data_IF_138317774517
#
_entry.id   IF_138317774517
#
_cell.length_a   1.000
_cell.length_b   1.000
_cell.length_c   1.000
_cell.angle_alpha   90.00
_cell.angle_beta   90.00
_cell.angle_gamma   90.00
#
_symmetry.space_group_name_H-M   'P 1'
#
loop_
_entity.id
_entity.type
_entity.pdbx_description
1 polymer ?
#
# COMPACT_ATOMS: atom_id res chain seq x y z
N UNK A 1 -15.55 9.74 -18.44
CA UNK A 1 -15.58 8.56 -17.51
C UNK A 1 -14.32 8.76 -17.13
N UNK A 2 -14.08 8.84 -15.92
CA UNK A 2 -12.49 8.96 -15.19
C UNK A 2 -11.77 7.18 -15.65
N UNK A 3 -10.62 7.84 -16.41
CA UNK A 3 -9.89 6.71 -16.66
C UNK A 3 -8.73 6.15 -15.73
N UNK A 4 -9.45 5.13 -14.43
CA UNK A 4 -8.81 4.75 -13.67
C UNK A 4 -7.80 4.11 -13.43
N UNK A 5 -7.47 3.05 -15.25
CA UNK A 5 -5.96 2.87 -15.54
C UNK A 5 -5.23 3.35 -15.96
N UNK A 6 -5.37 5.05 -15.77
CA UNK A 6 -4.56 6.33 -16.59
C UNK A 6 -4.03 6.50 -14.81
N UNK A 7 -4.99 6.65 -14.00
CA UNK A 7 -3.74 6.49 -12.46
C UNK A 7 -3.00 5.86 -11.75
N UNK A 8 -2.95 4.65 -12.57
CA UNK A 8 -1.78 3.64 -11.98
C UNK A 8 -0.61 3.74 -13.01
N UNK A 9 -0.95 3.97 -14.47
CA UNK A 9 -0.06 3.69 -15.47
C UNK A 9 0.70 5.57 -15.00
N UNK A 10 0.20 6.48 -15.10
CA UNK A 10 0.97 7.63 -14.38
C UNK A 10 1.54 7.56 -13.25
N UNK A 11 1.17 6.55 -12.05
CA UNK A 11 1.73 6.83 -11.18
C UNK A 11 3.17 5.84 -11.26
N UNK A 12 2.94 4.89 -11.75
CA UNK A 12 4.47 3.88 -12.22
C UNK A 12 5.62 4.61 -13.14
N UNK A 13 5.05 5.73 -14.26
CA UNK A 13 5.46 6.22 -14.99
C UNK A 13 6.33 7.44 -14.31
N UNK A 14 5.73 8.24 -13.17
CA UNK A 14 6.68 8.64 -11.87
C UNK A 14 7.54 8.17 -11.47
N UNK A 15 6.76 7.03 -10.75
CA UNK A 15 7.74 6.16 -10.10
C UNK A 15 9.14 5.54 -10.88
N UNK A 16 9.16 4.90 -12.29
CA UNK A 16 9.98 4.74 -13.15
C UNK A 16 11.07 5.75 -13.29
N UNK A 17 10.50 6.96 -14.00
CA UNK A 17 11.39 7.97 -14.63
C UNK A 17 12.09 8.95 -13.55
N UNK A 18 11.22 9.08 -11.88
CA UNK A 18 12.22 9.92 -11.55
C UNK A 18 12.97 8.63 -10.19
N UNK A 19 12.65 7.09 -10.73
CA UNK A 19 13.04 6.45 -9.11
C UNK A 19 12.96 6.83 -7.82
N UNK A 20 11.06 7.10 -7.81
CA UNK A 20 10.64 7.28 -6.42
C UNK A 20 9.82 6.57 -6.03
N UNK A 21 9.76 6.44 -4.41
CA UNK A 21 8.58 5.74 -4.06
C UNK A 21 7.48 6.79 -3.77
N UNK A 22 6.23 6.18 -4.12
CA UNK A 22 5.21 7.05 -3.92
C UNK A 22 4.49 6.46 -3.12
N UNK A 23 3.68 7.31 -1.84
CA UNK A 23 2.92 6.70 -1.05
C UNK A 23 1.74 7.61 -1.06
N UNK A 24 0.10 7.18 -0.43
CA UNK A 24 -0.57 7.97 -0.52
C UNK A 24 -1.41 7.63 0.63
N UNK A 25 -1.51 8.74 1.42
CA UNK A 25 -1.90 8.72 3.06
C UNK A 25 -3.37 9.51 2.78
N UNK A 26 -4.64 8.66 3.37
CA UNK A 26 -5.50 9.02 3.92
C UNK A 26 -6.25 9.29 4.58
N UNK A 27 -6.52 10.54 4.71
CA UNK A 27 -6.79 11.19 6.52
C UNK A 27 -8.47 11.20 6.52
N UNK A 28 -9.64 10.93 5.42
CA UNK A 28 -10.70 11.05 5.80
C UNK A 28 -11.57 9.74 5.35
N UNK A 29 -10.72 8.78 4.83
CA UNK A 29 -11.63 7.09 4.65
C UNK A 29 -12.05 7.30 2.97
N UNK A 30 -11.50 8.48 2.02
CA UNK A 30 -11.70 8.75 0.72
C UNK A 30 -11.85 7.80 -0.20
N UNK A 31 -10.43 6.58 0.09
CA UNK A 31 -10.76 6.02 -0.84
C UNK A 31 -11.25 4.73 -0.85
N UNK A 32 -11.89 4.51 0.14
CA UNK A 32 -12.95 3.91 0.38
C UNK A 32 -14.56 3.81 -0.02
N UNK A 33 -14.41 5.32 -0.06
CA UNK A 33 -15.84 6.07 -0.74
C UNK A 33 -16.09 5.60 -2.70
N UNK A 34 -15.24 4.97 -3.13
CA UNK A 34 -14.97 4.73 -4.46
C UNK A 34 -14.35 3.50 -5.09
N UNK A 35 -14.62 2.25 -4.81
CA UNK A 35 -13.78 1.07 -5.15
C UNK A 35 -13.06 0.70 -6.14
N UNK A 36 -13.33 2.05 -7.77
CA UNK A 36 -12.37 1.97 -8.85
C UNK A 36 -11.10 2.96 -8.58
N UNK A 37 -11.25 3.68 -7.48
CA UNK A 37 -10.16 4.56 -6.46
C UNK A 37 -9.35 3.41 -5.74
N UNK A 38 -9.89 2.68 -4.40
CA UNK A 38 -9.82 1.56 -3.65
C UNK A 38 -8.63 1.13 -4.38
N UNK A 39 -9.07 0.16 -5.29
CA UNK A 39 -8.48 -0.84 -6.03
C UNK A 39 -7.14 -0.28 -7.06
N UNK A 40 -7.06 1.06 -7.78
CA UNK A 40 -6.05 2.09 -7.94
C UNK A 40 -4.59 2.48 -7.02
N UNK A 41 -5.50 2.92 -6.04
CA UNK A 41 -4.72 3.17 -4.76
C UNK A 41 -3.73 2.42 -3.63
N UNK A 42 -4.36 1.31 -3.67
CA UNK A 42 -4.30 0.42 -2.44
C UNK A 42 -3.29 -0.33 -1.81
N UNK A 43 -2.43 -0.41 -4.16
CA UNK A 43 -0.85 -0.60 -3.90
C UNK A 43 0.45 0.51 -3.24
N UNK A 44 -0.44 1.57 -3.27
CA UNK A 44 0.54 3.14 -2.77
C UNK A 44 -0.06 3.30 -1.42
N UNK A 45 -0.90 2.76 -0.36
CA UNK A 45 -0.84 3.17 0.95
C UNK A 45 -0.18 2.66 1.82
N UNK A 46 0.71 1.73 1.44
CA UNK A 46 2.42 1.63 2.75
C UNK A 46 3.96 2.06 2.00
N UNK A 47 4.24 2.21 2.35
CA UNK A 47 5.96 2.55 2.60
C UNK A 47 6.41 0.87 2.24
N UNK A 48 7.03 0.22 1.04
CA UNK A 48 7.67 -1.10 0.94
C UNK A 48 8.92 -1.04 0.64
N UNK A 49 9.65 0.49 0.70
CA UNK A 49 11.14 0.43 0.70
C UNK A 49 12.05 -0.55 2.08
N UNK A 50 13.25 -1.25 1.31
CA UNK A 50 13.45 -2.19 2.38
C UNK A 50 14.10 -1.38 3.24
N UNK A 51 14.52 -0.16 3.29
CA UNK A 51 14.79 0.67 4.72
C UNK A 51 13.58 0.92 5.57
N UNK A 52 12.84 1.38 5.13
CA UNK A 52 11.44 1.77 5.60
C UNK A 52 11.23 0.39 6.84
N UNK A 53 11.21 -0.60 5.82
CA UNK A 53 10.37 -1.95 6.30
C UNK A 53 11.73 -2.06 7.50
N UNK A 54 12.76 -2.21 7.41
CA UNK A 54 13.45 -2.43 8.51
C UNK A 54 13.47 -1.73 9.62
N UNK A 55 13.33 -0.45 9.33
CA UNK A 55 12.92 0.33 10.94
C UNK A 55 11.90 0.11 11.33
N UNK A 56 10.88 0.09 10.61
CA UNK A 56 9.41 -0.25 11.33
C UNK A 56 9.75 -1.84 11.74
N UNK A 57 10.53 -2.83 12.06
CA UNK A 57 10.63 -3.80 12.20
C UNK A 57 10.59 -3.76 13.77
N UNK A 58 11.41 -2.64 14.17
CA UNK A 58 10.94 -2.42 15.88
C UNK A 58 9.87 -1.42 16.20
N UNK A 59 9.38 -1.92 17.08
CA UNK A 59 8.06 -0.95 17.55
C UNK A 59 8.17 0.69 17.78
N UNK A 60 9.31 0.93 18.46
CA UNK A 60 9.58 1.61 18.21
C UNK A 60 9.83 2.90 17.09
N UNK A 61 10.33 2.08 16.11
CA UNK A 61 10.19 2.80 14.65
C UNK A 61 9.04 2.92 13.72
N UNK A 62 8.25 1.86 14.35
CA UNK A 62 7.46 2.20 14.13
C UNK A 62 6.04 2.73 14.41
N UNK A 63 6.04 2.80 15.52
CA UNK A 63 5.29 3.61 16.53
C UNK A 63 5.48 5.30 16.05
N UNK A 64 7.12 5.86 15.60
CA UNK A 64 7.31 7.34 15.31
C UNK A 64 6.90 7.23 13.92
N UNK A 65 6.65 6.15 12.83
CA UNK A 65 6.33 6.12 11.28
C UNK A 65 4.63 6.69 11.58
N UNK A 66 4.16 6.39 12.68
CA UNK A 66 2.81 6.70 12.60
C UNK A 66 2.64 7.73 13.74
N UNK A 67 3.01 8.16 14.06
CA UNK A 67 3.23 9.65 14.92
C UNK A 67 3.33 10.58 14.04
N UNK A 68 3.99 10.40 12.67
CA UNK A 68 4.11 11.49 11.82
C UNK A 68 2.67 11.89 10.56
N UNK A 69 1.89 10.85 11.22
CA UNK A 69 0.05 11.34 10.55
C UNK A 69 -0.09 12.09 10.73
N UNK A 70 -0.04 12.70 11.99
CA UNK A 70 -0.79 13.67 12.59
C UNK A 70 -0.32 14.91 11.96
N UNK A 71 0.70 15.33 12.76
CA UNK A 71 1.88 16.56 11.93
C UNK A 71 1.64 16.82 10.53
N UNK A 72 1.49 15.77 9.55
CA UNK A 72 1.78 15.88 9.03
C UNK A 72 0.27 16.06 8.01
N UNK A 73 -1.03 15.67 8.39
CA UNK A 73 -2.28 16.46 8.33
C UNK A 73 -2.36 17.65 8.78
N UNK A 74 -1.81 18.01 9.74
CA UNK A 74 -1.71 19.41 10.45
C UNK A 74 -1.29 20.36 9.23
N UNK A 75 0.16 20.30 8.41
CA UNK A 75 0.50 20.71 7.84
C UNK A 75 -0.83 20.69 6.06
N UNK A 76 -0.91 19.47 6.04
CA UNK A 76 -1.80 19.76 4.84
C UNK A 76 -3.57 20.46 4.63
N UNK A 77 -3.56 21.64 6.03
CA UNK A 77 -4.26 21.92 6.19
C UNK A 77 -4.13 23.41 5.87
N UNK A 78 -3.01 23.45 4.98
CA UNK A 78 -2.42 25.19 4.21
C UNK A 78 -2.46 24.90 2.76
N UNK A 79 -3.25 23.33 2.44
CA UNK A 79 -3.17 23.55 0.88
C UNK A 79 -1.94 23.37 -0.14
N UNK A 80 -0.96 23.82 0.79
CA UNK A 80 0.43 23.84 -0.12
C UNK A 80 1.31 22.72 -0.02
N UNK A 81 1.74 22.12 -0.90
CA UNK A 81 3.02 21.38 -1.11
C UNK A 81 3.84 21.73 -0.06
N UNK A 82 4.68 20.64 0.30
CA UNK A 82 5.73 21.24 1.23
C UNK A 82 6.68 19.82 1.24
N UNK A 83 8.55 20.38 1.38
CA UNK A 83 9.02 19.46 1.75
C UNK A 83 9.39 18.86 3.16
N UNK A 84 9.82 17.86 3.79
CA UNK A 84 9.62 17.76 5.21
C UNK A 84 10.83 16.43 5.26
N UNK A 85 11.27 15.90 6.52
CA UNK A 85 12.07 14.69 6.49
C UNK A 85 11.09 14.19 7.64
N UNK A 86 10.94 12.65 7.24
CA UNK A 86 10.24 11.84 8.18
C UNK A 86 10.82 11.16 9.23
N UNK A 87 10.69 10.44 10.49
CA UNK A 87 11.56 10.51 12.26
C UNK A 87 11.95 9.34 11.09
N UNK A 88 12.56 8.94 10.17
CA UNK A 88 13.58 8.06 9.90
C UNK A 88 14.91 9.06 8.51
N UNK A 89 14.59 10.03 8.74
CA UNK A 89 15.36 10.80 7.79
C UNK A 89 15.15 10.66 6.38
N UNK A 90 14.06 10.31 5.95
CA UNK A 90 14.26 10.58 4.75
C UNK A 90 13.66 11.76 4.39
N UNK A 91 13.69 12.38 2.98
CA UNK A 91 12.99 13.80 2.54
C UNK A 91 12.10 13.18 1.71
N UNK A 92 10.67 13.56 2.01
CA UNK A 92 9.29 13.97 1.19
C UNK A 92 8.98 15.36 0.80
N UNK A 93 8.78 14.86 -0.22
CA UNK A 93 7.56 16.39 -0.79
C UNK A 93 6.14 15.38 -0.60
N UNK A 94 5.26 16.50 0.53
CA UNK A 94 4.15 16.07 0.23
C UNK A 94 3.03 16.88 -0.58
N UNK A 95 2.44 16.64 -1.08
CA UNK A 95 1.11 17.38 -1.84
C UNK A 95 -0.10 16.89 -1.38
N UNK A 96 -1.29 17.67 -0.97
CA UNK A 96 -2.15 17.68 -0.37
C UNK A 96 -3.61 17.11 -1.32
N UNK A 97 -4.01 15.74 -0.54
CA UNK A 97 -5.60 16.13 -1.67
C UNK A 97 -6.75 16.72 -1.14
N UNK A 98 -6.70 17.87 -1.76
CA UNK A 98 -8.12 18.99 -0.83
C UNK A 98 -8.63 19.69 -1.90
N UNK A 99 -9.52 19.94 -0.91
CA UNK A 99 -10.36 20.94 -2.17
C UNK A 99 -10.28 22.46 -0.80
N UNK A 100 -10.81 23.56 -1.43
CA UNK A 100 -11.01 24.96 -0.11
C UNK A 100 -11.66 24.15 1.07
N UNK A 101 -13.13 23.50 1.37
CA UNK A 101 -13.45 22.80 2.45
C UNK A 101 -12.82 21.65 3.26
N UNK A 102 -11.95 21.02 2.33
CA UNK A 102 -11.47 20.05 3.08
C UNK A 102 -10.34 19.36 2.74
N UNK A 103 -9.30 18.16 3.86
CA UNK A 103 -8.35 17.79 3.02
C UNK A 103 -8.67 16.25 3.18
N UNK A 104 -8.45 15.94 1.85
CA UNK A 104 -9.10 14.64 2.32
C UNK A 104 -7.53 13.51 2.10
N UNK A 105 -6.56 13.62 1.86
CA UNK A 105 -5.46 12.47 1.92
C UNK A 105 -3.90 13.83 1.68
N UNK A 106 -2.78 13.21 1.18
CA UNK A 106 -1.68 13.35 0.77
C UNK A 106 -1.32 12.40 -0.23
N UNK A 107 -0.11 13.07 -1.48
CA UNK A 107 0.40 12.01 -1.84
C UNK A 107 2.10 12.54 -1.38
N UNK A 108 2.46 11.46 -0.79
CA UNK A 108 3.92 11.36 -0.70
C UNK A 108 4.40 10.94 -1.67
N UNK A 109 6.07 11.72 -2.46
CA UNK A 109 6.59 10.78 -3.01
C UNK A 109 8.33 11.20 -1.85
N UNK A 110 9.42 10.27 -1.90
CA UNK A 110 10.14 9.77 -0.71
C UNK A 110 11.53 9.29 -1.53
N UNK A 111 12.22 9.00 -1.10
CA UNK A 111 13.11 8.19 -1.45
C UNK A 111 14.55 9.40 -2.27
N UNK A 112 14.89 10.58 -2.03
CA UNK A 112 15.40 11.11 -2.82
C UNK A 112 16.13 12.36 -1.33
N UNK A 113 17.20 12.47 -1.70
CA UNK A 113 17.37 13.68 -0.68
C UNK A 113 18.21 14.99 -1.17
N UNK A 114 17.93 16.11 -0.99
CA UNK A 114 18.20 17.55 -1.35
C UNK A 114 19.34 18.25 -0.81
N UNK A 115 19.93 17.44 0.31
CA UNK A 115 20.93 18.30 1.12
C UNK A 115 21.94 17.11 1.24
N UNK A 116 23.06 17.38 1.62
CA UNK A 116 23.65 15.99 2.22
C UNK A 116 23.76 16.23 3.71
N UNK A 117 23.53 14.80 4.40
CA UNK A 117 23.52 15.37 6.08
C UNK A 117 22.32 15.48 6.55
N UNK A 118 21.36 16.31 5.53
CA UNK A 118 19.64 16.65 6.29
C UNK A 118 19.42 15.51 6.67
N UNK A 119 18.38 15.54 7.67
CA UNK A 119 18.09 14.13 8.12
C UNK A 119 18.47 13.36 8.54
N UNK A 120 20.36 13.41 9.41
CA UNK A 120 21.11 12.59 9.91
C UNK A 120 20.84 13.04 11.38
N UNK A 121 20.21 13.72 11.58
CA UNK A 121 20.10 13.85 13.53
C UNK A 121 18.50 12.66 13.50
N UNK A 122 17.38 12.96 12.83
CA UNK A 122 16.61 11.92 12.90
C UNK A 122 16.98 11.04 12.80
N UNK A 123 17.97 10.29 11.66
CA UNK A 123 18.34 9.08 11.82
C UNK A 123 18.75 8.68 13.14
N UNK A 124 19.42 9.13 13.63
CA UNK A 124 20.51 8.72 15.03
C UNK A 124 19.78 9.22 16.39
N UNK A 125 18.60 10.14 16.00
CA UNK A 125 18.05 9.80 17.28
C UNK A 125 17.00 8.78 17.26
N UNK A 126 16.17 8.31 16.22
CA UNK A 126 15.70 6.64 15.69
C UNK A 126 16.65 5.78 16.55
N UNK A 127 17.65 5.64 16.08
CA UNK A 127 18.53 4.57 16.31
C UNK A 127 19.09 4.63 17.59
N UNK A 128 19.42 5.86 18.32
CA UNK A 128 20.51 6.13 19.64
C UNK A 128 20.95 4.82 20.21
N UNK A 129 19.22 4.16 20.83
CA UNK A 129 19.48 2.87 21.61
C UNK A 129 19.58 1.90 21.29
N UNK A 130 19.35 1.14 19.36
CA UNK A 130 19.17 0.16 18.90
C UNK A 130 21.34 -0.39 19.01
N UNK A 131 21.41 -1.27 18.84
CA UNK A 131 22.36 -1.82 19.03
C UNK A 131 23.57 -1.78 17.81
N UNK A 132 24.63 -1.77 17.82
CA UNK A 132 25.59 -1.21 16.34
C UNK A 132 25.78 -1.99 15.29
N UNK A 133 25.07 -3.62 15.46
CA UNK A 133 24.90 -3.92 14.45
C UNK A 133 23.59 -3.61 13.46
N UNK A 134 22.70 -3.39 14.13
CA UNK A 134 21.29 -2.69 13.45
C UNK A 134 21.52 -1.02 12.92
N UNK A 135 22.50 -0.17 13.96
CA UNK A 135 22.49 0.76 13.26
C UNK A 135 23.39 0.77 11.99
N UNK A 136 24.27 -0.57 12.07
CA UNK A 136 25.30 -0.43 10.65
C UNK A 136 23.94 -0.82 9.60
N UNK A 137 23.79 -1.84 9.70
CA UNK A 137 22.41 -2.43 8.59
C UNK A 137 21.34 -1.05 8.34
N UNK A 138 20.84 -0.67 9.45
CA UNK A 138 20.18 0.89 8.77
C UNK A 138 20.80 1.82 8.42
N UNK A 139 22.34 2.18 7.95
CA UNK A 139 23.19 2.91 7.17
C UNK A 139 23.31 2.71 5.94
N UNK A 140 23.42 1.29 5.99
CA UNK A 140 23.40 0.18 4.43
C UNK A 140 22.67 0.38 4.01
N UNK A 141 21.35 0.03 4.19
CA UNK A 141 20.14 0.24 3.43
C UNK A 141 19.55 1.18 3.49
N UNK A 142 20.14 2.42 4.04
CA UNK A 142 19.60 4.49 3.42
C UNK A 142 20.57 4.50 2.40
N UNK A 143 21.54 3.97 2.37
CA UNK A 143 23.03 4.47 1.06
C UNK A 143 22.62 3.50 -0.10
N UNK A 144 22.05 1.93 0.02
CA UNK A 144 21.48 1.85 -1.16
C UNK A 144 20.06 2.27 -1.47
N UNK A 145 19.27 2.65 -0.93
CA UNK A 145 17.67 2.81 -1.02
C UNK A 145 16.84 3.79 -1.03
N UNK A 146 17.85 4.99 -0.20
CA UNK A 146 17.58 6.30 -0.10
C UNK A 146 18.84 7.13 -0.72
N UNK A 147 18.42 6.71 -2.37
CA UNK A 147 19.43 7.70 -3.59
C UNK A 147 19.76 9.15 -2.96
N UNK A 148 20.81 9.69 -3.33
CA UNK A 148 20.58 11.08 -3.09
C UNK A 148 19.98 10.86 -5.14
N UNK A 149 19.00 12.14 -5.11
CA UNK A 149 18.41 12.08 -6.53
C UNK A 149 18.27 13.27 -6.68
N UNK A 150 19.39 13.89 -7.94
CA UNK A 150 19.09 15.27 -8.49
C UNK A 150 17.72 15.80 -8.88
N UNK A 151 16.72 15.61 -8.50
CA UNK A 151 15.13 15.68 -9.10
C UNK A 151 14.59 17.02 -9.00
N UNK A 152 14.23 17.59 -10.29
CA UNK A 152 13.84 18.94 -10.21
C UNK A 152 12.52 18.74 -9.63
N UNK A 153 12.41 19.30 -8.38
CA UNK A 153 11.41 19.32 -7.32
C UNK A 153 10.51 19.59 -7.86
N UNK A 154 10.04 20.99 -8.87
CA UNK A 154 9.24 21.66 -9.05
C UNK A 154 8.23 20.91 -10.22
N UNK A 155 9.23 20.19 -11.22
CA UNK A 155 8.50 19.49 -12.36
C UNK A 155 7.77 17.83 -11.58
N UNK A 156 8.46 17.18 -10.35
CA UNK A 156 7.84 16.26 -9.72
C UNK A 156 6.64 16.88 -8.76
N UNK A 157 6.57 17.82 -8.46
CA UNK A 157 5.63 18.47 -7.39
C UNK A 157 4.41 18.99 -8.55
N UNK A 158 4.58 19.53 -9.37
CA UNK A 158 3.86 19.63 -10.59
C UNK A 158 2.74 18.53 -11.09
N UNK A 159 3.32 17.89 -11.32
CA UNK A 159 2.88 16.48 -11.43
C UNK A 159 2.00 15.77 -10.61
N UNK A 160 2.62 15.69 -9.28
CA UNK A 160 1.53 15.41 -8.05
C UNK A 160 0.43 16.53 -7.81
N UNK A 161 0.69 17.55 -8.27
CA UNK A 161 -0.29 18.47 -8.04
C UNK A 161 -1.47 18.03 -9.00
N UNK A 162 -1.07 17.71 -10.65
CA UNK A 162 -2.45 17.42 -11.54
C UNK A 162 -2.87 15.97 -11.02
N UNK A 163 -2.20 15.37 -10.45
CA UNK A 163 -2.55 13.44 -9.64
C UNK A 163 -3.81 14.16 -8.52
N UNK A 164 -3.23 14.90 -7.72
CA UNK A 164 -3.98 15.51 -6.84
C UNK A 164 -5.62 15.85 -7.00
N UNK A 165 -4.80 16.49 -7.95
CA UNK A 165 -6.56 17.99 -8.71
C UNK A 165 -7.54 16.43 -9.20
N UNK A 166 -7.05 15.51 -10.00
CA UNK A 166 -7.22 14.90 -10.74
C UNK A 166 -8.11 13.52 -9.70
N UNK A 167 -7.71 13.22 -8.64
CA UNK A 167 -8.19 12.50 -7.77
C UNK A 167 -9.58 13.33 -7.19
N UNK A 168 -9.25 14.42 -6.63
CA UNK A 168 -10.25 15.49 -6.05
C UNK A 168 -11.58 15.58 -6.97
N UNK A 169 -11.31 15.67 -8.23
CA UNK A 169 -12.11 15.74 -9.41
C UNK A 169 -13.02 14.41 -9.61
N UNK A 170 -12.61 13.07 -9.48
CA UNK A 170 -12.88 11.79 -9.18
C UNK A 170 -13.92 12.07 -7.76
N UNK A 171 -13.66 12.07 -6.48
CA UNK A 171 -14.27 12.42 -5.73
C UNK A 171 -15.05 13.17 -5.43
N UNK A 172 -15.39 14.38 -6.40
CA UNK A 172 -16.39 15.38 -6.26
C UNK A 172 -17.79 14.85 -7.34
N UNK A 173 -17.18 13.89 -8.65
CA UNK A 173 -18.08 13.39 -9.58
C UNK A 173 -18.24 11.93 -8.97
N UNK A 174 -17.73 11.63 -7.76
CA UNK A 174 -18.47 10.28 -7.24
C UNK A 174 -19.62 10.67 -6.04
N UNK A 175 -20.94 11.28 -6.81
CA UNK A 175 -21.87 11.32 -6.21
C UNK A 175 -23.06 10.11 -5.81
N UNK A 176 -23.42 9.73 -4.79
CA UNK A 176 -23.86 9.02 -4.20
C UNK A 176 -24.10 7.19 -5.33
N UNK A 177 -24.95 6.26 -4.17
CA UNK A 177 -24.76 5.27 -5.09
C UNK A 177 -25.94 5.11 -6.10
N UNK A 178 -25.37 5.39 -7.42
CA UNK A 178 -26.53 5.45 -8.60
C UNK A 178 -25.60 5.40 -9.78
N UNK A 179 -24.64 4.59 -10.08
CA UNK A 179 -23.76 4.12 -10.98
C UNK A 179 -24.24 3.10 -10.98
N UNK A 180 -24.48 2.29 -12.26
CA UNK A 180 -24.83 0.96 -12.37
C UNK A 180 -23.21 0.97 -12.10
N UNK A 181 -23.23 -0.64 -11.69
CA UNK A 181 -22.01 -0.94 -11.52
C UNK A 181 -21.08 -1.39 -12.60
N UNK A 182 -19.87 -0.56 -13.15
CA UNK A 182 -19.21 -1.07 -14.31
C UNK A 182 -18.94 -2.54 -14.05
N UNK A 183 -19.94 -3.04 -14.96
CA UNK A 183 -19.79 -5.03 -15.42
C UNK A 183 -19.05 -5.23 -15.00
N UNK A 184 -17.33 -4.80 -15.46
CA UNK A 184 -16.25 -5.36 -15.04
C UNK A 184 -15.47 -5.75 -13.49
N UNK A 185 -16.31 -4.66 -12.69
CA UNK A 185 -16.44 -4.67 -11.63
C UNK A 185 -17.17 -5.48 -10.85
N UNK A 186 -18.56 -5.50 -11.37
CA UNK A 186 -19.37 -6.69 -10.93
C UNK A 186 -18.79 -7.63 -10.90
N UNK A 187 -18.33 -8.15 -12.36
CA UNK A 187 -17.83 -9.64 -12.51
C UNK A 187 -16.62 -9.83 -11.69
N UNK A 188 -15.43 -8.51 -11.19
CA UNK A 188 -14.36 -8.72 -10.33
C UNK A 188 -14.66 -9.16 -8.88
N UNK A 189 -15.80 -8.03 -8.23
CA UNK A 189 -16.53 -8.96 -7.08
C UNK A 189 -17.17 -10.48 -7.27
N UNK A 190 -17.92 -10.75 -8.04
CA UNK A 190 -18.62 -12.18 -8.23
C UNK A 190 -17.47 -13.23 -8.30
N UNK A 191 -16.26 -12.76 -8.96
CA UNK A 191 -15.11 -13.79 -8.96
C UNK A 191 -14.30 -13.90 -7.45
N UNK A 192 -14.63 -12.71 -6.85
CA UNK A 192 -13.65 -12.67 -5.57
C UNK A 192 -14.39 -13.28 -4.39
N UNK A 193 -15.42 -12.90 -4.03
CA UNK A 193 -16.54 -13.46 -3.75
C UNK A 193 -16.48 -15.39 -3.55
N UNK A 194 -16.45 -15.70 -4.93
CA UNK A 194 -16.25 -17.34 -5.28
C UNK A 194 -15.16 -17.80 -5.01
N UNK A 195 -14.14 -17.24 -5.17
CA UNK A 195 -12.73 -17.52 -4.33
C UNK A 195 -12.91 -17.64 -3.42
N UNK A 196 -13.29 -16.50 -2.52
CA UNK A 196 -13.30 -16.50 -1.11
C UNK A 196 -13.75 -17.71 -0.16
N UNK A 197 -14.78 -17.48 -1.21
CA UNK A 197 -15.86 -18.67 -0.13
C UNK A 197 -15.58 -20.43 -0.59
N UNK A 198 -14.50 -20.47 -2.19
CA UNK A 198 -14.29 -21.67 -2.01
C UNK A 198 -12.54 -21.76 -1.70
N UNK A 199 -12.07 -21.54 -1.05
CA UNK A 199 -10.64 -21.24 -0.62
C UNK A 199 -9.95 -22.48 -0.03
N UNK A 200 -10.02 -22.97 0.38
CA UNK A 200 -9.94 -24.50 0.55
C UNK A 200 -10.08 -25.40 -0.22
N UNK A 201 -10.33 -25.35 -1.23
CA UNK A 201 -10.43 -26.25 -2.28
C UNK A 201 -9.40 -25.96 -3.69
N UNK A 202 -9.60 -26.84 -4.64
CA UNK A 202 -8.63 -26.40 -5.78
C UNK A 202 -9.45 -26.14 -6.82
N UNK A 203 -9.30 -24.59 -7.31
CA UNK A 203 -10.11 -24.07 -7.86
C UNK A 203 -9.43 -23.64 -9.36
N UNK A 204 -10.04 -24.40 -10.25
CA UNK A 204 -9.61 -24.17 -11.84
C UNK A 204 -10.51 -22.96 -12.39
N UNK A 205 -10.10 -22.50 -13.38
CA UNK A 205 -10.66 -21.37 -14.29
C UNK A 205 -11.81 -21.75 -14.77
N UNK A 206 -12.10 -22.75 -15.28
CA UNK A 206 -13.27 -23.49 -16.14
C UNK A 206 -14.79 -23.24 -15.18
N UNK A 207 -13.80 -24.10 -13.67
CA UNK A 207 -15.10 -23.96 -12.53
C UNK A 207 -15.69 -22.30 -12.39
N UNK A 208 -14.84 -21.56 -12.14
CA UNK A 208 -15.40 -19.92 -11.98
C UNK A 208 -15.91 -19.77 -13.29
N UNK A 209 -15.40 -20.13 -14.75
CA UNK A 209 -16.59 -19.51 -15.87
C UNK A 209 -17.80 -20.20 -15.48
N UNK A 210 -17.94 -20.99 -15.59
CA UNK A 210 -18.86 -22.15 -15.27
C UNK A 210 -19.85 -22.10 -14.32
N UNK A 211 -19.71 -21.46 -13.32
CA UNK A 211 -20.47 -21.57 -11.77
C UNK A 211 -20.47 -19.71 -11.90
N UNK A 212 -20.17 -19.06 -12.75
CA UNK A 212 -20.00 -17.53 -12.71
C UNK A 212 -21.23 -17.17 -13.79
N UNK A 213 -21.23 -17.95 -14.72
CA UNK A 213 -21.57 -17.90 -16.61
C UNK A 213 -20.64 -16.50 -17.16
N UNK A 214 -19.11 -16.80 -16.86
CA UNK A 214 -18.50 -15.27 -17.19
C UNK A 214 -17.73 -15.45 -18.41
N UNK A 215 -17.52 -14.84 -19.39
CA UNK A 215 -16.43 -15.27 -20.59
C UNK A 215 -15.08 -15.41 -19.78
N UNK A 216 -14.55 -15.60 -21.03
CA UNK A 216 -12.63 -16.20 -20.66
C UNK A 216 -12.08 -14.46 -20.65
N UNK A 217 -12.97 -14.45 -21.67
CA UNK A 217 -12.16 -12.60 -21.80
C UNK A 217 -12.07 -11.91 -20.99
N UNK A 218 -13.45 -11.94 -19.64
CA UNK A 218 -13.94 -10.69 -18.32
C UNK A 218 -12.96 -11.46 -17.68
N UNK A 219 -12.42 -12.84 -17.04
CA UNK A 219 -11.69 -13.29 -16.40
C UNK A 219 -9.95 -12.85 -16.91
N UNK A 220 -9.57 -12.86 -17.61
CA UNK A 220 -8.61 -12.50 -18.14
C UNK A 220 -8.47 -10.90 -18.17
N UNK A 221 -9.58 -10.06 -18.49
CA UNK A 221 -9.32 -8.63 -18.02
C UNK A 221 -9.28 -8.52 -15.89
N UNK A 222 -10.04 -9.30 -15.61
CA UNK A 222 -9.60 -9.28 -13.69
C UNK A 222 -8.65 -9.86 -13.60
N UNK A 223 -7.43 -10.33 -13.97
CA UNK A 223 -6.43 -10.70 -13.78
C UNK A 223 -5.48 -9.59 -14.59
N UNK A 224 -5.69 -9.31 -16.12
CA UNK A 224 -4.84 -8.39 -16.13
C UNK A 224 -4.71 -7.06 -15.40
N UNK A 225 -6.08 -6.76 -14.69
CA UNK A 225 -6.16 -5.68 -13.91
C UNK A 225 -5.37 -5.79 -12.35
N UNK A 226 -5.08 -6.90 -12.09
CA UNK A 226 -4.10 -7.23 -10.92
C UNK A 226 -2.81 -7.21 -11.12
N UNK A 227 -2.20 -7.76 -10.53
CA UNK A 227 -0.25 -7.84 -10.45
C UNK A 227 -0.13 -9.15 -10.66
N UNK A 228 -1.05 -10.38 -11.00
CA UNK A 228 -0.99 -11.58 -11.09
C UNK A 228 -0.40 -11.71 -12.98
N UNK A 229 0.09 -12.58 -13.11
CA UNK A 229 0.27 -12.99 -14.35
C UNK A 229 -0.64 -14.11 -15.09
N UNK A 230 -0.99 -14.70 -14.05
CA UNK A 230 -2.18 -15.80 -14.70
C UNK A 230 -3.07 -16.31 -13.23
N UNK A 231 -3.99 -17.25 -13.69
CA UNK A 231 -5.49 -17.49 -12.33
C UNK A 231 -4.87 -18.27 -11.44
N UNK A 232 -3.68 -18.79 -11.51
CA UNK A 232 -2.97 -19.53 -10.17
C UNK A 232 -2.49 -18.45 -9.32
N UNK A 233 -1.63 -17.19 -10.19
CA UNK A 233 -1.80 -16.00 -8.68
C UNK A 233 -2.41 -15.34 -8.55
N UNK A 234 -3.16 -15.05 -9.42
CA UNK A 234 -4.65 -14.54 -9.19
C UNK A 234 -5.61 -14.62 -7.78
N UNK A 235 -5.57 -16.30 -7.86
CA UNK A 235 -6.44 -17.36 -6.78
C UNK A 235 -5.46 -16.87 -5.58
N UNK A 236 -3.95 -16.99 -5.44
CA UNK A 236 -2.94 -17.14 -4.58
C UNK A 236 -3.12 -15.48 -3.82
N UNK A 237 -3.05 -14.50 -4.91
CA UNK A 237 -2.90 -13.05 -4.28
C UNK A 237 -4.14 -12.66 -3.47
N UNK A 238 -5.27 -13.01 -3.88
CA UNK A 238 -6.73 -13.36 -3.00
C UNK A 238 -6.51 -14.10 -1.67
N UNK A 239 -6.04 -15.47 -1.45
CA UNK A 239 -5.61 -16.26 -0.42
C UNK A 239 -4.63 -15.57 0.75
N UNK A 240 -3.89 -14.66 0.35
CA UNK A 240 -2.96 -14.07 0.91
C UNK A 240 -3.66 -12.55 1.14
N UNK A 241 -4.74 -11.53 0.93
CA UNK A 241 -5.12 -11.03 1.27
C UNK A 241 -6.25 -11.46 2.51
N UNK A 242 -6.92 -13.10 2.47
CA UNK A 242 -7.57 -13.55 3.69
C UNK A 242 -6.40 -13.39 4.51
N UNK A 243 -5.58 -14.14 4.28
CA UNK A 243 -5.05 -14.61 5.25
C UNK A 243 -4.10 -13.56 6.10
N UNK A 244 -3.94 -12.41 5.38
CA UNK A 244 -3.67 -11.25 6.03
C UNK A 244 -4.63 -10.58 7.69
N UNK A 245 -5.96 -10.96 6.76
CA UNK A 245 -6.94 -10.53 7.94
C UNK A 245 -7.34 -11.56 9.06
N UNK A 246 -7.39 -12.96 8.61
CA UNK A 246 -7.06 -14.04 9.63
C UNK A 246 -6.45 -13.91 10.90
N UNK A 247 -4.87 -13.64 10.24
CA UNK A 247 -3.55 -13.59 11.27
C UNK A 247 -4.09 -12.62 11.77
N UNK A 248 -4.44 -11.74 11.88
CA UNK A 248 -5.03 -9.95 12.52
C UNK A 248 -6.06 -10.33 13.14
N UNK A 249 -7.49 -11.36 12.93
CA UNK A 249 -8.60 -11.51 13.44
C UNK A 249 -8.94 -12.48 14.00
N UNK A 250 -8.16 -13.78 14.11
CA UNK A 250 -8.47 -15.28 14.76
C UNK A 250 -6.84 -15.58 15.46
N UNK A 251 -7.60 -16.15 16.51
CA UNK A 251 -5.83 -16.54 17.09
C UNK A 251 -5.61 -18.04 17.02
N UNK A 252 -5.84 -18.22 15.55
CA UNK A 252 -5.08 -19.59 14.63
C UNK A 252 -4.07 -19.54 14.26
N UNK A 253 -2.93 -20.37 14.36
CA UNK A 253 -1.81 -20.54 13.81
C UNK A 253 -2.10 -20.27 12.48
N UNK A 254 -0.51 -19.29 11.84
CA UNK A 254 -0.34 -18.94 10.48
C UNK A 254 -0.19 -20.39 9.52
N UNK A 255 -0.01 -21.69 10.33
CA UNK A 255 0.05 -22.93 9.67
C UNK A 255 -1.44 -23.59 9.54
N UNK A 256 -2.71 -23.01 10.17
CA UNK A 256 -3.81 -23.38 10.44
C UNK A 256 -4.38 -22.37 9.69
N UNK A 257 -3.67 -21.20 9.84
CA UNK A 257 -4.52 -20.18 8.57
C UNK A 257 -4.31 -20.66 6.97
N UNK A 258 -2.93 -20.94 6.44
CA UNK A 258 -2.66 -21.67 5.57
C UNK A 258 -2.98 -22.58 4.82
N UNK A 259 -3.63 -23.53 5.73
CA UNK A 259 -3.99 -24.83 5.60
C UNK A 259 -5.74 -24.51 5.28
N UNK A 260 -6.37 -23.52 6.07
CA UNK A 260 -7.89 -23.55 5.71
C UNK A 260 -8.25 -22.30 4.52
N UNK A 261 -7.23 -21.92 4.13
CA UNK A 261 -7.40 -21.29 2.68
C UNK A 261 -6.36 -21.73 1.22
N UNK A 262 -6.78 -23.32 1.35
CA UNK A 262 -6.19 -24.33 0.87
C UNK A 262 -4.97 -24.48 -0.09
N UNK A 263 -3.69 -24.12 1.08
CA UNK A 263 -2.26 -24.12 0.65
C UNK A 263 -2.10 -24.97 1.26
N UNK A 264 -1.39 -25.74 0.15
CA UNK A 264 -0.54 -27.55 0.66
C UNK A 264 0.21 -27.47 1.10
N UNK A 265 1.48 -26.90 0.81
CA UNK A 265 2.54 -26.42 1.70
C UNK A 265 2.29 -25.02 2.33
N UNK A 266 2.90 -25.01 3.62
CA UNK A 266 2.83 -24.12 4.25
C UNK A 266 3.98 -23.33 3.88
N UNK A 267 5.75 -23.91 3.70
CA UNK A 267 6.78 -23.06 2.74
C UNK A 267 6.79 -22.24 1.92
N UNK A 268 5.46 -22.65 0.95
CA UNK A 268 5.28 -22.01 -0.32
C UNK A 268 4.28 -20.87 0.48
N UNK A 269 3.44 -21.25 1.09
CA UNK A 269 2.76 -19.59 1.51
C UNK A 269 3.57 -18.88 2.26
N UNK A 270 4.59 -19.42 3.26
CA UNK A 270 5.40 -18.31 4.23
C UNK A 270 5.90 -17.98 2.86
N UNK A 271 6.95 -18.28 1.75
CA UNK A 271 7.51 -17.40 0.70
C UNK A 271 6.77 -16.57 -0.05
N UNK A 272 5.48 -16.80 -0.23
CA UNK A 272 4.66 -15.53 -1.17
C UNK A 272 3.59 -14.57 -0.14
N UNK A 273 3.71 -14.86 1.04
CA UNK A 273 3.30 -13.96 2.04
C UNK A 273 4.31 -12.83 2.34
N UNK A 274 6.09 -13.71 2.60
CA UNK A 274 6.98 -12.87 2.90
C UNK A 274 7.09 -12.09 1.63
N UNK A 275 7.30 -12.74 0.43
CA UNK A 275 7.45 -11.52 -0.73
C UNK A 275 5.94 -10.23 -0.88
N UNK A 276 4.71 -11.08 -0.22
CA UNK A 276 3.86 -9.63 -0.77
C UNK A 276 4.11 -8.18 0.65
N UNK A 277 4.20 -9.49 1.89
CA UNK A 277 3.97 -8.48 3.16
C UNK A 277 5.20 -8.23 3.67
N UNK A 278 6.37 -8.58 3.55
CA UNK A 278 7.61 -8.02 3.45
C UNK A 278 8.12 -8.58 4.64
N UNK A 279 7.16 -9.59 5.91
CA UNK A 279 7.60 -9.98 6.68
C UNK A 279 6.66 -11.43 6.64
N UNK A 280 7.52 -12.60 7.81
CA UNK A 280 6.74 -13.62 8.02
C UNK A 280 5.20 -13.87 8.65
N UNK A 281 5.04 -14.69 8.50
CA UNK A 281 3.36 -14.59 9.01
C UNK A 281 3.01 -14.88 10.24
N UNK A 282 3.96 -15.38 10.83
CA UNK A 282 4.38 -15.47 12.40
C UNK A 282 4.65 -13.86 12.63
N UNK A 283 5.33 -13.74 12.61
CA UNK A 283 5.83 -12.31 13.07
C UNK A 283 4.70 -11.30 12.81
N UNK A 284 4.26 -11.33 11.46
CA UNK A 284 3.23 -10.19 11.38
C UNK A 284 1.81 -10.46 12.06
N UNK A 285 1.57 -11.79 12.84
CA UNK A 285 0.81 -12.44 13.75
C UNK A 285 1.21 -11.68 15.00
N UNK A 286 1.80 -11.98 15.38
CA UNK A 286 2.89 -10.89 17.18
C UNK A 286 2.78 -9.60 16.73
N UNK A 287 2.94 -9.13 16.13
CA UNK A 287 3.55 -7.43 15.59
C UNK A 287 2.20 -6.85 15.49
N UNK A 288 1.12 -7.53 14.88
CA UNK A 288 -0.50 -6.36 14.53
C UNK A 288 -1.32 -6.76 15.76
N UNK A 289 -1.29 -7.88 16.15
CA UNK A 289 -2.02 -8.55 17.77
C UNK A 289 -1.56 -7.66 18.98
N UNK A 290 -0.41 -7.62 18.94
CA UNK A 290 -0.22 -6.73 20.35
C UNK A 290 -0.58 -4.93 20.17
N UNK A 291 -0.86 -4.82 18.80
CA UNK A 291 -1.06 -3.19 18.51
C UNK A 291 -2.53 -3.54 19.09
N UNK A 292 -3.38 -4.73 18.62
CA UNK A 292 -4.80 -3.99 18.82
C UNK A 292 -5.16 -4.61 20.49
N UNK A 293 -3.95 -4.96 21.16
CA UNK A 293 -4.79 -5.27 22.55
C UNK A 293 -3.68 -3.87 23.38
N UNK A 294 -3.20 -3.32 23.22
CA UNK A 294 -2.35 -1.86 23.78
C UNK A 294 -3.54 -0.59 23.60
N UNK A 295 -4.18 -0.57 22.16
CA UNK A 295 -5.05 0.39 21.97
C UNK A 295 -6.29 0.37 22.58
N UNK A 296 -6.63 -0.69 23.28
CA UNK A 296 -8.20 -0.82 24.14
C UNK A 296 -7.83 -0.65 25.58
N UNK A 297 -7.16 0.50 26.00
CA UNK A 297 -7.08 0.66 27.15
C UNK A 297 -6.46 1.77 27.81
#
# INVERSE_FOLDING_TARGET
MPSYKKINSYIENLKTNFSLCLTIKDYSGFIYKNENLERVLRPYLAHSSPYCMFIKETEKGYQRCLAQNSPLYEKCKDRKPFLGYCPAGICELVVPIATKEKVFGSINVSHFTLEEGKGNYKREQLMKDEPDQRKLTARLLYRQFVRPTTIEVPSVQFSLELLAEYIVEILRNSKGPEETPNPELLEEKRIRAYITENTNEKILAEQVLSELEISRAALKTCIEGSTAKNFREYVNAIRLEQSEKLLLETERTPKDIALALGFKDYNHFCRLFLEKAKIAPSDYQKYYKNEKRQGTN
#
